data_IF_642388031159
#
_entry.id   IF_642388031159
#
_cell.length_a   1.000
_cell.length_b   1.000
_cell.length_c   1.000
_cell.angle_alpha   90.00
_cell.angle_beta   90.00
_cell.angle_gamma   90.00
#
_symmetry.space_group_name_H-M   'P 1'
#
loop_
_entity.id
_entity.type
_entity.pdbx_description
1 polymer ?
#
# COMPACT_ATOMS: atom_id res chain seq x y z
N UNK A 1 -21.67 26.45 -16.17
CA UNK A 1 -20.93 25.38 -16.80
C UNK A 1 -20.77 24.93 -15.88
N UNK A 2 -21.36 23.73 -15.29
CA UNK A 2 -21.22 22.78 -14.00
C UNK A 2 -20.89 21.41 -14.37
N UNK A 3 -19.39 20.93 -14.05
CA UNK A 3 -19.11 19.65 -14.00
C UNK A 3 -19.89 18.33 -14.83
N UNK A 4 -19.22 18.01 -15.72
CA UNK A 4 -19.34 16.09 -15.89
C UNK A 4 -17.84 15.84 -14.98
N UNK A 5 -18.28 15.33 -13.71
CA UNK A 5 -17.37 14.71 -12.53
C UNK A 5 -18.16 13.30 -13.33
N UNK A 6 -17.52 12.33 -14.49
CA UNK A 6 -17.66 10.98 -14.58
C UNK A 6 -18.94 10.52 -13.71
N UNK A 7 -19.75 10.37 -14.12
CA UNK A 7 -20.99 9.18 -14.19
C UNK A 7 -20.27 7.85 -13.26
N UNK A 8 -20.17 7.23 -12.17
CA UNK A 8 -20.07 6.36 -11.53
C UNK A 8 -20.44 5.28 -12.53
N UNK A 9 -19.46 4.42 -13.23
CA UNK A 9 -20.16 3.19 -13.97
C UNK A 9 -20.59 2.15 -13.10
N UNK A 10 -21.81 1.92 -12.85
CA UNK A 10 -21.68 0.54 -11.96
C UNK A 10 -22.60 -0.71 -12.81
N UNK A 11 -21.55 -1.58 -12.61
CA UNK A 11 -22.10 -2.53 -13.44
C UNK A 11 -23.35 -3.48 -13.27
N UNK A 12 -24.03 -3.87 -13.85
CA UNK A 12 -25.39 -5.31 -13.93
C UNK A 12 -24.92 -5.91 -12.73
N UNK A 13 -26.26 -6.55 -11.40
CA UNK A 13 -26.29 -6.94 -10.85
C UNK A 13 -25.55 -8.82 -11.55
N UNK A 14 -25.74 -8.91 -12.79
CA UNK A 14 -25.10 -10.20 -13.13
C UNK A 14 -23.27 -10.21 -13.34
N UNK A 15 -23.07 -9.18 -13.61
CA UNK A 15 -21.83 -9.02 -13.98
C UNK A 15 -21.08 -8.74 -12.01
N UNK A 16 -21.53 -8.14 -11.61
CA UNK A 16 -21.08 -7.67 -9.80
C UNK A 16 -20.83 -9.43 -9.09
N UNK A 17 -22.05 -9.87 -9.31
CA UNK A 17 -22.47 -11.32 -8.37
C UNK A 17 -21.07 -12.52 -9.47
N UNK A 18 -20.96 -12.64 -10.38
CA UNK A 18 -20.04 -13.28 -10.94
C UNK A 18 -18.64 -12.88 -11.03
N UNK A 19 -18.10 -11.47 -10.47
CA UNK A 19 -17.05 -10.94 -10.34
C UNK A 19 -16.54 -11.03 -8.42
N UNK A 20 -17.69 -11.01 -7.91
CA UNK A 20 -17.83 -11.40 -6.70
C UNK A 20 -17.04 -13.51 -6.20
N UNK A 21 -17.96 -13.67 -7.27
CA UNK A 21 -17.82 -15.58 -7.04
C UNK A 21 -16.59 -15.84 -7.72
N UNK A 22 -15.57 -15.43 -8.35
CA UNK A 22 -14.53 -15.29 -8.99
C UNK A 22 -13.74 -14.86 -7.97
N UNK A 23 -13.73 -13.61 -7.27
CA UNK A 23 -12.42 -13.31 -6.59
C UNK A 23 -12.48 -14.25 -5.52
N UNK A 24 -13.85 -14.55 -4.96
CA UNK A 24 -13.80 -15.48 -3.92
C UNK A 24 -13.08 -17.02 -3.96
N UNK A 25 -12.99 -17.50 -5.35
CA UNK A 25 -12.38 -18.81 -5.44
C UNK A 25 -11.11 -18.60 -6.23
N UNK A 26 -10.57 -17.44 -6.44
CA UNK A 26 -9.54 -17.34 -7.35
C UNK A 26 -8.24 -18.04 -6.04
N UNK A 27 -7.56 -18.70 -7.44
CA UNK A 27 -6.69 -19.69 -6.88
C UNK A 27 -5.12 -19.02 -7.13
N UNK A 28 -3.68 -19.41 -6.90
CA UNK A 28 -2.42 -19.11 -7.63
C UNK A 28 -2.51 -19.97 -9.11
N UNK A 29 -3.13 -21.24 -8.39
CA UNK A 29 -3.32 -22.40 -10.09
C UNK A 29 -4.39 -22.17 -10.95
N UNK A 30 -5.54 -21.22 -10.90
CA UNK A 30 -6.49 -20.73 -11.30
C UNK A 30 -6.86 -19.60 -12.04
N UNK A 31 -5.19 -18.80 -11.72
CA UNK A 31 -5.53 -17.36 -11.81
C UNK A 31 -5.76 -17.08 -13.14
N UNK A 32 -4.90 -17.76 -14.12
CA UNK A 32 -4.68 -17.06 -15.53
C UNK A 32 -6.46 -17.25 -15.99
N UNK A 33 -7.34 -18.36 -15.42
CA UNK A 33 -8.31 -18.65 -16.37
C UNK A 33 -9.19 -17.78 -15.76
N UNK A 34 -9.10 -17.55 -14.46
CA UNK A 34 -9.90 -16.40 -13.98
C UNK A 34 -10.04 -15.02 -15.06
N UNK A 35 -8.80 -14.72 -14.67
CA UNK A 35 -8.32 -13.77 -15.50
C UNK A 35 -8.92 -13.51 -17.03
N UNK A 36 -8.91 -14.53 -17.29
CA UNK A 36 -9.40 -14.79 -18.91
C UNK A 36 -11.27 -14.33 -18.53
N UNK A 37 -11.70 -15.34 -17.88
CA UNK A 37 -12.90 -15.41 -17.56
C UNK A 37 -13.58 -13.77 -17.03
N UNK A 38 -12.97 -12.99 -16.18
CA UNK A 38 -13.19 -11.55 -15.94
C UNK A 38 -12.78 -10.71 -17.33
N UNK A 39 -12.09 -10.99 -18.37
CA UNK A 39 -12.10 -10.14 -19.24
C UNK A 39 -12.73 -9.79 -20.21
N UNK A 40 -13.37 -11.43 -20.22
CA UNK A 40 -14.61 -11.53 -21.15
C UNK A 40 -16.08 -11.34 -21.32
N UNK A 41 -16.11 -11.02 -19.26
CA UNK A 41 -17.60 -10.31 -19.12
C UNK A 41 -17.34 -8.83 -18.18
N UNK A 42 -16.31 -8.79 -18.73
CA UNK A 42 -16.48 -7.09 -17.90
C UNK A 42 -15.37 -6.07 -18.95
N UNK A 43 -16.40 -5.33 -19.63
CA UNK A 43 -16.32 -4.48 -20.88
C UNK A 43 -15.28 -3.19 -20.34
N UNK A 44 -14.40 -2.67 -21.31
CA UNK A 44 -13.70 -1.87 -20.59
C UNK A 44 -13.91 -0.64 -20.30
N UNK A 45 -15.41 -0.25 -20.08
CA UNK A 45 -15.57 1.21 -19.74
C UNK A 45 -15.67 0.77 -18.23
N UNK A 46 -16.06 -0.58 -17.70
CA UNK A 46 -16.29 -1.30 -16.07
C UNK A 46 -14.81 -1.17 -15.59
N UNK A 47 -13.41 -0.77 -15.82
CA UNK A 47 -12.24 -1.58 -15.42
C UNK A 47 -12.05 -0.37 -14.30
N UNK A 48 -12.08 0.62 -14.21
CA UNK A 48 -12.69 1.25 -13.09
C UNK A 48 -13.31 0.82 -11.52
N UNK A 49 -14.55 0.33 -11.90
CA UNK A 49 -15.09 -0.17 -11.27
C UNK A 49 -14.48 -1.47 -10.60
N UNK A 50 -14.01 -2.49 -11.71
CA UNK A 50 -13.20 -3.81 -11.07
C UNK A 50 -12.09 -3.27 -10.21
N UNK A 51 -10.96 -2.35 -10.83
CA UNK A 51 -10.18 -1.95 -9.92
C UNK A 51 -10.74 -1.55 -8.50
N UNK A 52 -11.43 -0.46 -8.30
CA UNK A 52 -12.14 -0.28 -7.16
C UNK A 52 -12.90 -1.72 -5.89
N UNK A 53 -13.25 -2.84 -6.85
CA UNK A 53 -13.68 -3.69 -6.21
C UNK A 53 -12.71 -4.66 -5.67
N UNK A 54 -11.38 -4.93 -6.69
CA UNK A 54 -10.36 -5.39 -6.03
C UNK A 54 -9.53 -4.92 -4.66
N UNK A 55 -9.58 -3.45 -4.83
CA UNK A 55 -8.91 -2.25 -3.26
C UNK A 55 -10.11 -2.74 -2.39
N UNK A 56 -11.00 -2.93 -2.47
CA UNK A 56 -12.24 -3.55 -0.98
C UNK A 56 -11.56 -5.00 -0.59
N UNK A 57 -11.36 -5.52 -1.94
CA UNK A 57 -10.90 -6.86 -0.96
C UNK A 57 -9.84 -6.76 -0.57
N UNK A 58 -8.25 -6.15 -0.91
CA UNK A 58 -7.37 -5.98 -0.47
C UNK A 58 -7.02 -5.01 1.08
N UNK A 59 -8.31 -4.28 1.26
CA UNK A 59 -8.06 -4.01 2.49
C UNK A 59 -8.83 -5.12 3.36
N UNK A 60 -9.34 -6.11 3.69
CA UNK A 60 -10.21 -7.66 4.20
C UNK A 60 -9.29 -8.34 4.10
N UNK A 61 -8.27 -8.90 3.12
CA UNK A 61 -7.60 -9.70 2.70
C UNK A 61 -6.57 -10.18 2.67
N UNK A 62 -5.40 -9.38 3.60
CA UNK A 62 -3.61 -9.41 3.76
C UNK A 62 -3.11 -10.50 2.82
N UNK A 63 -3.49 -11.74 2.74
CA UNK A 63 -2.52 -13.67 2.70
C UNK A 63 -3.34 -13.14 1.23
N UNK A 64 -3.83 -12.85 0.32
CA UNK A 64 -4.19 -12.56 -0.97
C UNK A 64 -3.35 -11.45 -1.89
N UNK A 65 -2.87 -10.46 -1.07
CA UNK A 65 -2.14 -9.56 -1.62
C UNK A 65 -1.33 -9.70 -2.91
N UNK A 66 -0.53 -10.92 -2.54
CA UNK A 66 0.63 -11.31 -4.17
C UNK A 66 0.04 -11.94 -4.72
N UNK A 67 -1.49 -12.74 -4.73
CA UNK A 67 -2.38 -13.13 -5.88
C UNK A 67 -3.06 -11.93 -6.27
N UNK A 68 -3.39 -11.13 -5.75
CA UNK A 68 -4.07 -9.71 -6.28
C UNK A 68 -3.02 -8.72 -7.08
N UNK A 69 -1.82 -8.72 -6.45
CA UNK A 69 -0.66 -7.87 -7.20
C UNK A 69 -0.54 -8.85 -8.90
N UNK A 70 -0.47 -10.29 -8.51
CA UNK A 70 -0.16 -10.95 -10.04
C UNK A 70 -1.42 -10.86 -10.95
N UNK A 71 -2.81 -10.85 -10.17
CA UNK A 71 -4.05 -10.30 -10.79
C UNK A 71 -4.35 -9.08 -11.72
N UNK A 72 -3.51 -7.75 -11.05
CA UNK A 72 -3.66 -6.59 -11.98
C UNK A 72 -2.21 -6.89 -13.17
N UNK A 73 -1.35 -7.38 -12.68
CA UNK A 73 0.04 -7.78 -13.94
C UNK A 73 -0.87 -8.22 -15.32
N UNK A 74 -1.83 -9.37 -14.76
CA UNK A 74 -2.65 -10.22 -16.34
C UNK A 74 -3.67 -9.37 -16.76
N UNK A 75 -4.04 -8.52 -15.42
CA UNK A 75 -5.52 -8.08 -16.43
C UNK A 75 -5.17 -6.86 -17.01
N UNK A 76 -4.04 -6.33 -16.98
CA UNK A 76 -3.14 -5.26 -17.44
C UNK A 76 -2.40 -5.54 -18.45
N UNK A 77 -2.60 -6.42 -19.41
CA UNK A 77 -2.24 -7.09 -20.42
C UNK A 77 -3.31 -6.72 -21.51
N UNK A 78 -4.68 -7.13 -21.03
CA UNK A 78 -5.84 -6.99 -21.44
C UNK A 78 -6.56 -5.58 -21.50
N UNK A 79 -6.11 -4.71 -20.20
CA UNK A 79 -6.68 -3.21 -20.34
C UNK A 79 -5.37 -2.52 -19.87
N UNK A 80 -4.69 -1.51 -20.87
CA UNK A 80 -3.69 -0.58 -20.51
C UNK A 80 -3.88 -0.12 -19.50
N UNK A 81 -4.98 0.30 -18.84
CA UNK A 81 -5.40 1.53 -18.50
C UNK A 81 -5.64 0.67 -16.71
N UNK A 82 -5.31 -0.31 -16.35
CA UNK A 82 -5.94 -0.90 -15.47
C UNK A 82 -5.08 -1.28 -14.50
N UNK A 83 -3.65 -1.02 -14.98
CA UNK A 83 -2.70 -0.76 -13.72
C UNK A 83 -2.83 0.72 -12.42
N UNK A 84 -2.46 1.24 -14.00
CA UNK A 84 -2.75 2.95 -13.65
C UNK A 84 -3.77 3.38 -12.62
N UNK A 85 -5.52 2.85 -13.07
CA UNK A 85 -6.68 3.53 -12.15
C UNK A 85 -6.42 2.50 -11.06
N UNK A 86 -5.47 1.31 -10.92
CA UNK A 86 -4.89 0.59 -9.70
C UNK A 86 -4.55 1.59 -8.69
N UNK A 87 -3.83 1.87 -9.30
CA UNK A 87 -2.30 2.76 -8.39
C UNK A 87 -2.74 4.25 -8.17
N UNK A 88 -3.81 4.76 -9.06
CA UNK A 88 -4.63 6.58 -8.71
C UNK A 88 -5.43 5.75 -7.71
N UNK A 89 -6.46 4.66 -7.56
CA UNK A 89 -7.48 4.59 -6.71
C UNK A 89 -6.89 4.25 -5.23
N UNK A 90 -5.91 3.71 -5.05
CA UNK A 90 -4.83 3.06 -4.46
C UNK A 90 -4.50 4.62 -3.61
N UNK A 91 -3.72 4.94 -4.58
CA UNK A 91 -2.73 6.16 -3.52
C UNK A 91 -4.19 7.54 -3.03
N UNK A 92 -4.97 7.64 -3.49
CA UNK A 92 -6.02 8.37 -3.20
C UNK A 92 -6.91 7.82 -2.20
N UNK A 93 -6.81 6.18 -1.69
CA UNK A 93 -7.70 6.20 -0.65
C UNK A 93 -6.63 6.03 0.00
N UNK A 94 -5.01 5.95 0.18
CA UNK A 94 -4.29 6.35 1.28
C UNK A 94 -4.24 7.17 1.92
N UNK A 95 -4.04 8.43 1.52
CA UNK A 95 -4.11 9.85 1.26
C UNK A 95 -4.94 10.17 1.85
N UNK A 96 -6.59 9.75 1.69
CA UNK A 96 -8.06 10.22 2.34
C UNK A 96 -7.83 9.67 3.84
N UNK A 97 -7.10 8.42 4.12
CA UNK A 97 -6.97 7.73 5.39
C UNK A 97 -6.08 8.99 6.12
N UNK A 98 -4.86 9.14 5.37
CA UNK A 98 -3.52 9.41 6.14
C UNK A 98 -4.02 11.34 6.56
N UNK A 99 -5.15 11.66 5.62
CA UNK A 99 -5.69 13.33 5.77
C UNK A 99 -6.67 13.22 7.07
N UNK A 100 -7.23 12.07 7.29
CA UNK A 100 -7.69 12.26 8.65
C UNK A 100 -7.42 12.78 10.26
N UNK A 101 -8.47 13.48 10.52
CA UNK A 101 -7.72 14.76 11.83
C UNK A 101 -7.43 13.00 12.83
N UNK A 102 -8.05 11.96 13.22
CA UNK A 102 -7.52 10.89 13.72
C UNK A 102 -7.81 10.09 12.96
N UNK A 103 -7.07 8.94 13.20
CA UNK A 103 -6.55 7.38 12.35
C UNK A 103 -7.19 6.98 13.51
N UNK A 104 -8.32 5.88 13.03
CA UNK A 104 -8.82 4.97 14.05
C UNK A 104 -8.51 3.74 13.78
N UNK A 105 -8.38 2.44 14.36
CA UNK A 105 -7.87 1.06 14.36
C UNK A 105 -8.67 0.66 13.19
N UNK A 106 -9.91 0.83 12.67
CA UNK A 106 -10.33 0.65 11.36
C UNK A 106 -9.62 1.21 10.19
N UNK A 107 -9.62 2.15 10.11
CA UNK A 107 -8.69 2.73 9.33
C UNK A 107 -7.02 2.48 9.62
N UNK A 108 -6.72 2.22 10.62
CA UNK A 108 -5.20 2.33 10.79
C UNK A 108 -4.85 0.72 10.15
N UNK A 109 -5.86 -0.34 10.33
CA UNK A 109 -5.98 -1.83 10.22
C UNK A 109 -5.67 -1.72 8.51
N UNK A 110 -6.82 -0.61 7.91
CA UNK A 110 -6.81 -0.94 6.60
C UNK A 110 -5.62 -0.10 5.79
N UNK A 111 -5.15 1.38 6.22
CA UNK A 111 -3.94 1.81 6.01
C UNK A 111 -2.72 0.92 6.21
N UNK A 112 -2.87 0.21 6.98
CA UNK A 112 -1.47 -0.62 7.11
C UNK A 112 -1.83 -2.12 5.91
N UNK A 113 -2.81 -2.87 5.39
CA UNK A 113 -3.14 -4.01 4.22
C UNK A 113 -2.65 -2.91 3.00
N UNK A 114 -3.03 -1.46 2.39
CA UNK A 114 -3.23 -0.69 1.85
C UNK A 114 -1.09 -0.42 1.00
N UNK A 115 -0.87 -0.14 2.36
CA UNK A 115 0.58 -0.25 2.82
C UNK A 115 1.28 -1.78 1.78
N UNK A 116 1.24 -2.31 2.37
CA UNK A 116 1.71 -3.77 1.80
C UNK A 116 1.35 -4.14 0.15
N UNK A 117 -0.33 -3.61 0.27
CA UNK A 117 0.10 -3.68 -1.68
C UNK A 117 0.49 -2.53 -2.33
N UNK A 118 0.42 -1.49 -1.84
CA UNK A 118 1.31 -0.65 -2.67
C UNK A 118 2.91 -0.97 -2.59
N UNK A 119 3.14 -1.61 -2.05
CA UNK A 119 4.57 -1.81 -1.95
C UNK A 119 4.79 -3.51 -2.57
N UNK A 120 3.89 -4.31 -3.08
CA UNK A 120 4.17 -5.14 -3.84
C UNK A 120 3.78 -4.98 -5.63
N UNK A 121 2.77 -3.52 -5.49
CA UNK A 121 2.77 -3.10 -6.51
C UNK A 121 3.48 -1.80 -7.28
N UNK A 122 4.57 -1.70 -6.34
CA UNK A 122 5.70 -0.78 -6.33
C UNK A 122 6.89 -1.21 -6.03
N UNK A 123 7.57 -1.28 -4.74
CA UNK A 123 8.71 -1.34 -4.91
C UNK A 123 9.22 -3.03 -4.91
N UNK A 124 8.15 -3.84 -4.61
CA UNK A 124 8.52 -5.06 -5.63
C UNK A 124 8.79 -5.35 -6.76
N UNK A 125 8.54 -4.05 -7.68
CA UNK A 125 8.82 -4.57 -9.07
C UNK A 125 9.76 -3.05 -9.63
N UNK A 126 10.51 -2.57 -9.04
CA UNK A 126 11.76 -1.82 -8.98
C UNK A 126 10.95 -0.63 -9.08
N UNK A 127 9.68 -0.07 -9.01
CA UNK A 127 9.20 0.60 -8.97
C UNK A 127 9.16 1.57 -8.36
N UNK A 128 10.10 3.35 -8.06
CA UNK A 128 10.70 3.56 -6.82
C UNK A 128 9.15 4.57 -6.72
N UNK A 129 8.82 4.81 -5.56
CA UNK A 129 7.71 5.68 -4.70
C UNK A 129 8.16 7.25 -4.95
N UNK A 130 6.85 8.09 -5.35
CA UNK A 130 6.76 9.31 -5.57
C UNK A 130 6.57 10.42 -4.17
N UNK A 131 6.33 9.43 -3.21
CA UNK A 131 6.10 10.01 -1.66
C UNK A 131 7.07 10.45 -1.13
N UNK A 132 7.00 11.17 -0.14
CA UNK A 132 7.57 11.85 0.68
C UNK A 132 7.15 11.21 2.17
N UNK A 133 8.24 9.92 2.19
CA UNK A 133 7.72 9.32 4.04
C UNK A 133 8.59 9.91 4.79
N UNK A 134 9.43 10.54 4.96
CA UNK A 134 10.41 11.33 6.12
C UNK A 134 9.58 12.62 6.45
N UNK A 135 9.15 13.27 5.30
CA UNK A 135 7.83 14.64 6.32
C UNK A 135 6.46 13.86 6.14
N UNK A 136 6.33 12.51 6.04
CA UNK A 136 4.89 12.57 6.47
C UNK A 136 5.30 11.72 8.19
N UNK A 137 6.22 10.83 8.38
CA UNK A 137 6.89 10.74 9.76
C UNK A 137 6.29 11.98 10.48
N UNK A 138 7.92 13.19 10.22
CA UNK A 138 7.69 14.43 10.58
C UNK A 138 6.46 15.35 10.72
N UNK A 139 5.32 14.86 9.97
CA UNK A 139 4.65 15.50 9.85
C UNK A 139 3.17 15.16 10.69
N UNK A 140 3.51 13.93 11.25
CA UNK A 140 2.77 12.69 12.28
C UNK A 140 3.69 13.05 13.38
N UNK A 141 4.76 13.07 13.50
CA UNK A 141 5.42 13.75 14.78
C UNK A 141 4.75 14.75 15.93
N UNK A 142 4.93 15.83 14.40
CA UNK A 142 4.41 17.27 15.09
C UNK A 142 3.22 17.54 15.40
N UNK A 143 2.05 16.99 14.39
CA UNK A 143 1.16 17.37 14.53
C UNK A 143 -0.10 16.50 15.19
N UNK A 144 0.50 15.27 14.81
CA UNK A 144 -0.73 14.14 14.93
C UNK A 144 0.01 12.80 15.52
N UNK A 145 0.62 12.88 16.72
CA UNK A 145 1.79 11.80 17.25
C UNK A 145 1.08 10.53 17.62
N UNK A 146 -0.65 10.59 17.92
CA UNK A 146 -1.30 9.15 18.06
C UNK A 146 -1.61 9.05 16.58
N UNK A 147 -1.84 9.67 15.02
CA UNK A 147 -1.26 8.69 14.27
C UNK A 147 -0.19 8.13 13.64
N UNK A 148 0.63 8.09 14.23
CA UNK A 148 2.58 7.44 14.50
C UNK A 148 2.18 6.22 14.64
N UNK A 149 1.01 5.79 15.23
CA UNK A 149 0.54 4.01 15.64
C UNK A 149 0.12 3.40 14.37
N UNK A 150 -0.18 3.90 13.66
CA UNK A 150 -0.62 3.64 12.41
C UNK A 150 0.19 3.64 11.57
N UNK A 151 0.88 5.17 11.28
CA UNK A 151 1.70 5.28 9.95
C UNK A 151 2.81 4.45 9.94
N UNK A 152 3.53 4.00 11.18
CA UNK A 152 4.98 3.54 11.23
C UNK A 152 4.46 1.74 10.59
N UNK A 153 3.23 1.33 11.27
CA UNK A 153 3.29 0.14 10.55
C UNK A 153 2.97 -0.08 8.69
N UNK A 154 2.07 1.20 8.18
CA UNK A 154 2.00 1.40 7.25
C UNK A 154 3.03 1.23 6.11
N UNK A 155 4.32 2.17 6.92
CA UNK A 155 5.94 2.73 6.23
C UNK A 155 6.03 1.08 5.80
N UNK A 156 6.42 0.48 7.05
CA UNK A 156 7.02 -0.89 7.63
C UNK A 156 6.25 -2.13 6.55
N UNK A 157 5.09 -1.91 6.26
CA UNK A 157 4.67 -2.89 5.16
C UNK A 157 5.23 -2.03 3.42
N UNK A 158 5.54 -1.37 3.34
CA UNK A 158 6.13 -1.02 2.20
C UNK A 158 7.21 -1.41 1.96
N UNK A 159 8.52 -0.79 3.01
CA UNK A 159 9.54 -1.07 3.10
C UNK A 159 9.89 -2.51 3.02
N UNK A 160 9.19 -3.67 3.95
CA UNK A 160 9.22 -4.72 3.00
C UNK A 160 9.23 -5.86 2.53
N UNK A 161 8.77 -4.71 1.41
CA UNK A 161 8.59 -5.21 -0.22
C UNK A 161 10.11 -5.47 -0.56
N UNK A 162 11.28 -4.67 -0.17
CA UNK A 162 12.45 -4.40 -0.87
C UNK A 162 13.07 -5.45 -1.00
N UNK A 163 12.94 -6.48 0.33
CA UNK A 163 13.10 -8.00 0.00
C UNK A 163 13.27 -8.59 -1.48
N UNK A 164 12.00 -8.15 -2.33
CA UNK A 164 11.20 -8.41 -3.67
C UNK A 164 12.22 -7.99 -5.03
N UNK A 165 12.27 -6.61 -4.35
CA UNK A 165 12.76 -5.60 -5.30
C UNK A 165 14.32 -6.26 -5.66
N UNK A 166 14.81 -5.88 -7.37
CA UNK A 166 16.03 -6.23 -7.21
C UNK A 166 17.05 -4.88 -7.07
N UNK A 167 16.79 -3.79 -7.24
CA UNK A 167 17.34 -2.13 -7.10
C UNK A 167 17.22 -1.31 -5.66
N UNK A 168 15.69 -1.23 -5.63
CA UNK A 168 15.72 -1.02 -4.56
C UNK A 168 15.16 -1.95 -3.22
N UNK A 169 17.13 -1.98 -2.53
CA UNK A 169 17.56 -2.61 -1.51
C UNK A 169 17.57 -2.13 -0.43
N UNK A 170 17.39 -2.20 0.85
CA UNK A 170 17.48 -1.47 2.27
C UNK A 170 19.24 -0.71 2.14
N UNK A 171 19.79 -1.18 1.53
CA UNK A 171 21.12 -0.07 0.84
C UNK A 171 21.14 1.06 0.16
N UNK A 172 19.95 0.95 -0.34
CA UNK A 172 19.32 2.23 -1.66
C UNK A 172 19.25 3.52 -0.46
N UNK A 173 19.23 4.27 -1.21
CA UNK A 173 19.76 5.90 -0.30
C UNK A 173 18.07 6.31 0.32
N UNK A 174 17.47 6.21 -0.54
CA UNK A 174 15.91 6.42 -0.39
C UNK A 174 15.47 5.35 0.81
N UNK A 175 15.48 4.09 0.79
CA UNK A 175 15.19 3.46 1.95
C UNK A 175 16.28 3.51 3.30
N UNK A 176 17.19 4.14 2.77
CA UNK A 176 18.56 4.04 3.91
C UNK A 176 18.00 5.30 4.70
N UNK A 177 17.38 5.98 4.29
CA UNK A 177 17.35 8.14 5.16
C UNK A 177 15.99 7.17 5.65
N UNK A 178 15.13 7.03 5.28
CA UNK A 178 13.66 6.23 5.93
C UNK A 178 13.98 5.62 7.18
N UNK A 179 15.10 4.49 6.97
CA UNK A 179 15.24 3.39 8.08
C UNK A 179 16.18 4.16 9.05
N UNK A 180 16.96 5.21 8.86
CA UNK A 180 17.38 6.15 9.88
C UNK A 180 16.44 7.15 10.44
N UNK A 181 15.44 7.52 9.83
CA UNK A 181 14.21 8.41 11.00
C UNK A 181 12.94 7.96 11.71
N UNK A 182 13.39 6.49 10.92
CA UNK A 182 12.22 5.64 12.19
C UNK A 182 13.09 5.36 13.11
N UNK A 183 14.62 4.33 13.16
CA UNK A 183 15.08 4.67 14.54
C UNK A 183 15.31 5.80 14.96
N UNK A 184 15.49 7.01 14.44
CA UNK A 184 15.16 8.29 15.46
C UNK A 184 13.99 8.27 16.13
N UNK A 185 12.40 7.74 15.21
CA UNK A 185 11.94 7.41 16.12
C UNK A 185 11.79 6.74 17.32
N UNK A 186 12.40 5.24 17.03
CA UNK A 186 12.53 4.38 18.26
C UNK A 186 13.12 4.90 19.07
N UNK A 187 13.97 5.68 19.51
CA UNK A 187 14.48 6.14 20.70
C UNK A 187 14.25 7.23 21.16
N UNK A 188 13.42 7.81 20.40
CA UNK A 188 12.60 9.40 21.16
C UNK A 188 11.13 8.64 21.75
N UNK A 189 10.92 8.02 21.01
CA UNK A 189 9.05 7.73 21.54
C UNK A 189 9.43 6.87 22.82
N UNK A 190 8.14 6.68 23.23
CA UNK A 190 7.89 6.04 24.34
C UNK A 190 6.55 4.71 24.17
N UNK A 191 6.29 4.96 23.19
CA UNK A 191 5.46 4.66 22.75
C UNK A 191 6.02 2.71 22.37
N UNK A 192 6.28 1.95 22.83
CA UNK A 192 6.22 0.35 22.92
C UNK A 192 5.58 -0.33 21.60
N UNK A 193 4.43 0.21 20.61
CA UNK A 193 4.31 -0.96 19.73
C UNK A 193 4.88 -0.04 18.68
N UNK A 194 4.98 1.18 18.70
CA UNK A 194 5.91 1.62 17.85
C UNK A 194 7.47 1.46 17.45
N UNK A 195 7.81 1.36 18.75
CA UNK A 195 9.64 0.53 18.94
C UNK A 195 9.48 -0.69 18.82
N UNK A 196 8.34 -1.42 18.96
CA UNK A 196 8.42 -3.09 18.67
C UNK A 196 8.22 -3.07 16.84
N UNK A 197 7.17 -2.41 15.66
CA UNK A 197 6.79 -2.42 14.53
C UNK A 197 8.16 -2.00 13.90
N UNK A 198 9.38 -0.77 14.40
CA UNK A 198 10.19 -0.76 14.16
C UNK A 198 11.08 -2.19 14.46
N UNK A 199 11.40 -2.31 15.55
CA UNK A 199 12.47 -3.67 15.31
C UNK A 199 12.36 -4.81 14.42
N UNK A 200 10.94 -5.14 14.21
CA UNK A 200 10.44 -5.84 13.48
C UNK A 200 10.52 -5.40 12.32
N UNK A 201 10.55 -4.38 11.84
CA UNK A 201 11.11 -4.24 10.30
C UNK A 201 12.77 -4.29 10.32
N UNK A 202 12.81 -3.66 10.62
CA UNK A 202 14.85 -4.16 11.04
C UNK A 202 15.05 -5.95 10.75
N UNK A 203 14.37 -6.25 11.38
CA UNK A 203 14.64 -7.98 11.64
C UNK A 203 13.98 -8.38 10.01
N UNK A 204 12.76 -7.55 9.62
CA UNK A 204 12.64 -8.35 8.05
C UNK A 204 13.29 -7.99 7.22
N UNK A 205 14.02 -6.70 7.19
CA UNK A 205 14.96 -6.45 6.20
C UNK A 205 16.15 -6.79 6.38
N UNK A 206 16.42 -7.99 7.26
CA UNK A 206 18.07 -8.49 7.79
C UNK A 206 19.12 -7.53 7.97
N UNK A 207 18.55 -6.53 8.43
CA UNK A 207 19.77 -5.13 8.92
C UNK A 207 19.68 -5.13 10.46
N UNK A 208 21.00 -4.65 10.70
CA UNK A 208 21.52 -4.36 11.95
C UNK A 208 20.98 -2.69 12.36
N UNK A 209 19.84 -2.58 13.26
CA UNK A 209 19.91 -1.28 13.60
C UNK A 209 20.50 -0.84 14.41
N UNK A 210 21.85 -0.89 15.15
CA UNK A 210 22.75 -0.68 15.47
C UNK A 210 23.96 0.12 15.13
N UNK A 211 24.04 -0.90 13.68
CA UNK A 211 25.28 -0.08 12.75
C UNK A 211 24.65 0.64 11.88
N UNK A 212 23.05 1.51 11.54
CA UNK A 212 22.84 2.29 11.23
C UNK A 212 22.70 3.78 11.82
N UNK A 213 23.38 4.66 10.97
CA UNK A 213 23.41 5.93 11.97
C UNK A 213 21.84 6.51 12.19
N UNK A 214 21.55 6.65 13.44
CA UNK A 214 20.08 7.41 13.55
C UNK A 214 20.55 8.81 12.49
N UNK A 215 19.06 9.30 12.16
CA UNK A 215 19.06 10.58 12.12
C UNK A 215 18.69 11.78 13.19
N UNK A 216 19.12 13.08 12.80
CA UNK A 216 18.89 13.78 13.59
C UNK A 216 17.45 15.01 12.78
N UNK A 217 16.53 14.66 12.21
CA UNK A 217 15.63 14.60 11.35
C UNK A 217 14.31 15.42 12.51
N UNK A 218 13.68 14.49 13.34
CA UNK A 218 12.58 14.81 14.01
C UNK A 218 13.35 15.72 15.05
N UNK A 219 14.27 15.93 15.63
CA UNK A 219 14.71 16.76 16.59
C UNK A 219 15.12 18.11 16.00
N UNK A 220 15.94 18.16 15.14
CA UNK A 220 15.87 19.05 14.54
C UNK A 220 14.84 20.33 14.77
N UNK A 221 13.52 20.01 14.56
CA UNK A 221 12.57 21.33 14.76
C UNK A 221 12.07 20.95 15.99
N UNK A 222 13.05 21.41 17.06
CA UNK A 222 13.34 22.20 18.32
C UNK A 222 13.10 23.96 18.05
#
# INVERSE_FOLDING_TARGET
>A
MESRLGAKCIPSDRISKKICFIMNNITETNLKRQVDEVTSIVPHHLTRWLAESLLRRVASEPNLHELYAEFVTLIAAHYSNFETFTLELLTKEIDRILKLPVIDPFHGKTLKHLGAFLGRLTIARDIPLCVDIKSLIYTAFKNKPDSLDYIIPFISQILKNTKYSYSIKPSDPWVKEILQVVKELHHITTKLPIQFEVELLFTSLECNMNELNSAFYLRRAK
#
